data_IF_770385089400
#
_entry.id   IF_770385089400
#
_cell.length_a   1.000
_cell.length_b   1.000
_cell.length_c   1.000
_cell.angle_alpha   90.00
_cell.angle_beta   90.00
_cell.angle_gamma   90.00
#
_symmetry.space_group_name_H-M   'P 1'
#
loop_
_entity.id
_entity.type
_entity.pdbx_description
1 polymer ?
#
# COMPACT_ATOMS: atom_id res chain seq x y z
N UNK A 1 -9.20 8.86 47.45
CA UNK A 1 -9.56 7.66 46.25
C UNK A 1 -10.28 8.00 45.13
N UNK A 2 -10.25 7.56 44.18
CA UNK A 2 -10.86 7.46 42.50
C UNK A 2 -10.89 8.82 41.40
N UNK A 3 -9.67 8.59 40.97
CA UNK A 3 -9.61 9.60 39.41
C UNK A 3 -10.24 8.02 38.50
N UNK A 4 -11.15 8.63 38.21
CA UNK A 4 -11.81 7.13 37.03
C UNK A 4 -10.75 7.03 35.60
N UNK A 5 -10.14 5.95 35.10
CA UNK A 5 -10.10 5.66 34.39
C UNK A 5 -9.62 6.22 33.14
N UNK A 6 -8.18 6.18 32.51
CA UNK A 6 -7.85 7.10 31.22
C UNK A 6 -8.24 6.46 30.29
N UNK A 7 -8.78 7.56 29.32
CA UNK A 7 -9.47 7.51 28.02
C UNK A 7 -8.41 6.58 26.96
N UNK A 8 -8.55 6.14 26.07
CA UNK A 8 -7.78 4.89 25.10
C UNK A 8 -7.45 5.97 24.33
N UNK A 9 -5.73 6.32 24.18
CA UNK A 9 -5.46 6.55 23.11
C UNK A 9 -5.98 6.41 21.80
N UNK A 10 -6.74 7.54 20.48
CA UNK A 10 -6.75 7.38 19.53
C UNK A 10 -5.69 7.05 18.70
N UNK A 11 -5.32 5.39 18.60
CA UNK A 11 -4.07 4.67 17.81
C UNK A 11 -5.02 5.08 16.36
N UNK A 12 -4.39 5.56 15.24
CA UNK A 12 -4.71 6.20 14.02
C UNK A 12 -5.02 4.85 13.30
N UNK A 13 -6.12 4.75 13.88
CA UNK A 13 -6.98 3.31 13.24
C UNK A 13 -7.85 4.06 11.70
N UNK A 14 -6.61 3.30 10.31
CA UNK A 14 -7.72 3.97 9.68
C UNK A 14 -9.01 3.78 9.13
N UNK A 15 -9.87 4.21 9.10
CA UNK A 15 -11.74 4.18 9.60
C UNK A 15 -12.05 3.01 8.63
N UNK A 16 -12.48 1.72 9.27
CA UNK A 16 -12.74 0.31 8.48
C UNK A 16 -13.96 1.07 7.70
N UNK A 17 -13.02 0.76 6.35
CA UNK A 17 -14.07 0.82 5.12
C UNK A 17 -14.60 1.73 4.46
N UNK A 18 -13.56 2.79 4.54
CA UNK A 18 -13.94 3.18 3.05
C UNK A 18 -12.97 3.58 2.07
N UNK A 19 -13.50 2.29 0.96
CA UNK A 19 -12.55 2.11 -0.04
C UNK A 19 -11.42 3.09 -0.95
N UNK A 20 -10.29 2.26 -0.69
CA UNK A 20 -8.99 2.87 -0.85
C UNK A 20 -8.93 4.07 -2.10
N UNK A 21 -8.72 5.14 -1.55
CA UNK A 21 -9.06 6.54 -1.72
C UNK A 21 -8.15 7.12 -3.41
N UNK A 22 -9.56 7.07 -3.94
CA UNK A 22 -9.76 6.71 -5.41
C UNK A 22 -9.03 8.10 -5.96
N UNK A 23 -7.52 8.30 -5.87
CA UNK A 23 -6.93 9.84 -5.88
C UNK A 23 -6.24 9.29 -7.62
N UNK A 24 -6.52 7.29 -7.99
CA UNK A 24 -5.63 7.68 -9.41
C UNK A 24 -6.67 7.20 -10.44
N UNK A 25 -6.54 8.49 -11.32
CA UNK A 25 -7.90 8.28 -12.52
C UNK A 25 -7.83 7.28 -13.51
N UNK A 26 -6.46 6.12 -13.47
CA UNK A 26 -7.22 4.70 -13.74
C UNK A 26 -7.24 3.94 -13.33
N UNK A 27 -8.28 3.20 -13.16
CA UNK A 27 -8.68 2.58 -12.53
C UNK A 27 -8.17 0.58 -13.56
N UNK A 28 -7.70 0.92 -14.54
CA UNK A 28 -7.61 -0.40 -15.63
C UNK A 28 -6.37 -0.53 -15.55
N UNK A 29 -5.56 -1.97 -15.26
CA UNK A 29 -4.59 -2.60 -15.46
C UNK A 29 -4.93 -3.18 -16.70
N UNK A 30 -4.38 -3.69 -17.36
CA UNK A 30 -4.54 -3.72 -18.96
C UNK A 30 -3.16 -4.34 -19.10
N UNK A 31 -3.23 -5.94 -19.85
CA UNK A 31 -2.06 -6.83 -20.39
C UNK A 31 -2.68 -7.06 -21.95
N UNK A 32 -1.60 -6.59 -23.08
CA UNK A 32 -1.94 -7.45 -24.19
C UNK A 32 -1.04 -7.57 -25.37
N UNK A 33 -0.27 -7.37 -24.78
CA UNK A 33 1.11 -7.76 -25.71
C UNK A 33 1.71 -8.81 -24.97
N UNK A 34 2.85 -9.68 -25.86
CA UNK A 34 3.38 -10.59 -25.09
C UNK A 34 3.77 -10.54 -23.97
N UNK A 35 4.62 -9.54 -23.62
CA UNK A 35 5.31 -9.40 -22.65
C UNK A 35 4.99 -9.02 -21.49
N UNK A 36 3.90 -8.15 -21.85
CA UNK A 36 2.75 -7.56 -20.56
C UNK A 36 2.34 -9.21 -19.75
N UNK A 37 1.66 -9.72 -20.95
CA UNK A 37 0.87 -11.32 -20.54
C UNK A 37 2.14 -12.06 -19.75
N UNK A 38 3.30 -11.91 -20.13
CA UNK A 38 4.52 -12.83 -19.44
C UNK A 38 4.19 -12.25 -17.53
N UNK A 39 4.54 -10.95 -18.07
CA UNK A 39 4.01 -10.41 -16.66
C UNK A 39 3.32 -10.92 -15.97
N UNK A 40 1.97 -11.12 -16.40
CA UNK A 40 0.66 -11.21 -15.63
C UNK A 40 0.95 -12.71 -15.35
N UNK A 41 1.48 -13.35 -15.61
CA UNK A 41 1.79 -14.84 -15.16
C UNK A 41 2.57 -14.27 -14.19
N UNK A 42 3.62 -14.11 -14.49
CA UNK A 42 4.43 -13.52 -12.99
C UNK A 42 3.78 -12.89 -11.83
N UNK A 43 3.30 -12.41 -12.04
CA UNK A 43 2.56 -11.81 -11.24
C UNK A 43 1.45 -12.48 -10.23
N UNK A 44 0.34 -13.76 -11.00
CA UNK A 44 -0.23 -14.93 -10.35
C UNK A 44 0.24 -15.44 -9.75
N UNK A 45 1.59 -15.95 -9.95
CA UNK A 45 2.87 -17.12 -8.68
C UNK A 45 2.86 -16.06 -7.90
N UNK A 46 3.83 -14.91 -8.07
CA UNK A 46 3.69 -13.80 -6.62
C UNK A 46 3.18 -13.67 -5.55
N UNK A 47 1.56 -13.27 -6.19
CA UNK A 47 0.16 -13.13 -5.19
C UNK A 47 0.44 -13.52 -4.23
N UNK A 48 0.08 -14.81 -4.12
CA UNK A 48 0.02 -15.52 -2.70
C UNK A 48 1.42 -15.80 -2.00
N UNK A 49 1.99 -14.73 -2.59
CA UNK A 49 3.44 -15.30 -1.81
C UNK A 49 3.54 -14.38 -0.53
N UNK A 50 4.40 -14.38 0.52
CA UNK A 50 5.14 -13.77 1.42
C UNK A 50 6.18 -13.12 1.51
N UNK A 51 6.91 -13.45 0.19
CA UNK A 51 7.81 -12.86 0.10
C UNK A 51 7.76 -11.17 -0.10
N UNK A 52 8.75 -10.42 0.16
CA UNK A 52 8.68 -8.98 -0.40
C UNK A 52 8.68 -8.85 -2.20
N UNK A 53 8.10 -8.27 -2.33
CA UNK A 53 8.61 -7.98 -3.96
C UNK A 53 9.07 -6.59 -4.49
N UNK A 54 10.00 -6.53 -5.29
CA UNK A 54 10.40 -5.23 -6.38
C UNK A 54 9.61 -5.17 -7.39
N UNK A 55 9.18 -4.00 -7.55
CA UNK A 55 8.69 -3.83 -8.89
C UNK A 55 9.36 -3.06 -9.48
N UNK A 56 10.32 -2.98 -10.36
CA UNK A 56 11.00 -2.08 -11.64
C UNK A 56 10.50 -1.67 -13.28
N UNK A 57 10.54 -0.47 -13.16
CA UNK A 57 10.03 0.49 -14.53
C UNK A 57 10.46 1.32 -14.49
N UNK A 58 10.35 2.09 -15.81
CA UNK A 58 10.37 3.25 -16.04
C UNK A 58 8.94 4.26 -15.29
N UNK A 59 9.20 5.35 -15.36
CA UNK A 59 8.35 6.44 -14.55
C UNK A 59 6.73 6.46 -15.64
N UNK A 60 5.92 5.90 -15.18
CA UNK A 60 4.88 6.04 -15.97
C UNK A 60 3.96 4.51 -16.12
N UNK A 61 5.09 3.40 -16.17
CA UNK A 61 4.52 2.11 -16.75
C UNK A 61 3.95 0.95 -15.87
N UNK A 62 2.70 2.11 -14.59
CA UNK A 62 1.59 1.52 -14.02
C UNK A 62 2.03 0.64 -12.87
N UNK A 63 3.11 1.13 -12.32
CA UNK A 63 3.98 -0.18 -10.85
C UNK A 63 2.93 -0.24 -9.51
N UNK A 64 2.13 1.15 -9.80
CA UNK A 64 1.25 1.11 -8.55
C UNK A 64 0.15 0.04 -8.57
N UNK A 65 -0.54 0.17 -10.25
CA UNK A 65 -1.39 -0.99 -10.45
C UNK A 65 -1.23 -2.32 -10.46
N UNK A 66 0.38 -2.64 -10.29
CA UNK A 66 0.94 -4.55 -10.67
C UNK A 66 0.99 -4.51 -9.05
N UNK A 67 1.50 -3.45 -8.25
CA UNK A 67 1.58 -3.38 -6.60
C UNK A 67 0.09 -3.89 -5.78
N UNK A 68 -0.79 -2.96 -6.65
CA UNK A 68 -2.40 -3.34 -6.17
C UNK A 68 -3.04 -4.83 -6.36
N UNK A 69 -2.37 -5.21 -7.76
CA UNK A 69 -3.16 -6.19 -8.20
C UNK A 69 -2.08 -7.49 -7.54
N UNK A 70 -1.15 -7.76 -6.67
CA UNK A 70 -0.65 -8.07 -6.02
C UNK A 70 -1.09 -8.30 -4.56
N UNK A 71 -1.15 -7.09 -4.04
CA UNK A 71 -1.95 -7.09 -3.18
C UNK A 71 -3.24 -7.72 -2.67
N UNK A 72 -4.05 -7.49 -3.66
CA UNK A 72 -5.31 -7.88 -4.43
C UNK A 72 -5.46 -9.57 -4.58
N UNK A 73 -4.62 -10.07 -4.96
CA UNK A 73 -4.20 -11.57 -5.42
C UNK A 73 -3.43 -12.26 -4.28
N UNK A 74 -2.95 -11.40 -3.16
CA UNK A 74 -2.60 -12.56 -2.07
C UNK A 74 -3.22 -13.08 -0.95
N UNK A 75 -4.52 -12.28 -1.27
CA UNK A 75 -5.72 -12.84 0.05
C UNK A 75 -5.88 -11.92 0.68
N UNK A 76 -4.86 -10.75 1.58
CA UNK A 76 -4.25 -10.03 2.34
C UNK A 76 -5.83 -9.66 2.71
N UNK A 77 -6.18 -9.21 4.32
CA UNK A 77 -7.53 -8.83 4.34
C UNK A 77 -7.27 -7.06 4.75
N UNK A 78 -6.01 -6.59 5.07
CA UNK A 78 -5.33 -5.20 5.21
C UNK A 78 -5.72 -4.22 4.09
N UNK A 79 -5.59 -3.38 4.25
CA UNK A 79 -5.25 -1.99 3.35
C UNK A 79 -4.33 -1.72 2.54
N UNK A 80 -4.63 -1.47 1.31
CA UNK A 80 -3.16 -1.45 0.58
C UNK A 80 -2.91 0.07 1.23
N UNK A 81 -1.32 0.63 1.69
CA UNK A 81 -1.33 1.65 1.56
C UNK A 81 0.23 1.88 1.36
N UNK A 82 -0.67 2.88 -0.22
CA UNK A 82 1.18 2.82 -1.32
C UNK A 82 1.50 4.54 -0.84
N UNK A 83 2.48 4.77 -0.51
CA UNK A 83 3.50 5.67 -0.16
C UNK A 83 4.70 5.78 -1.01
N UNK A 84 4.73 7.22 -1.93
CA UNK A 84 5.54 8.23 -2.16
C UNK A 84 6.77 8.25 -1.52
N UNK A 85 8.02 7.84 -1.54
CA UNK A 85 9.23 8.36 -0.76
C UNK A 85 9.50 9.41 -1.60
N UNK A 86 9.30 9.79 -2.74
CA UNK A 86 9.75 11.17 -3.32
C UNK A 86 9.28 12.03 -3.12
N UNK A 87 7.88 12.10 -2.12
CA UNK A 87 7.02 12.82 -2.00
C UNK A 87 7.19 13.30 -0.17
N UNK A 88 7.82 12.70 0.22
CA UNK A 88 8.04 12.61 2.20
C UNK A 88 9.77 13.04 1.91
N UNK A 89 9.98 14.18 2.82
CA UNK A 89 10.76 15.05 3.33
C UNK A 89 12.08 14.14 4.20
N UNK A 90 13.34 13.78 3.89
CA UNK A 90 14.15 12.75 4.95
C UNK A 90 13.68 12.99 6.43
N UNK A 91 13.77 14.44 7.23
CA UNK A 91 13.28 14.69 7.96
C UNK A 91 12.20 14.35 8.66
N UNK A 92 10.77 13.97 8.00
CA UNK A 92 9.47 13.54 8.89
C UNK A 92 9.43 12.31 7.95
N UNK A 93 10.35 11.03 7.34
CA UNK A 93 9.57 10.23 6.99
C UNK A 93 10.01 9.20 8.38
N UNK A 94 11.15 8.84 9.21
CA UNK A 94 10.56 8.66 10.14
C UNK A 94 9.04 8.56 11.16
N UNK A 95 9.01 9.94 11.02
CA UNK A 95 7.75 10.05 11.74
C UNK A 95 6.88 9.93 11.39
N UNK A 96 6.27 9.62 10.03
CA UNK A 96 5.35 9.06 9.15
C UNK A 96 5.11 7.71 8.66
N UNK A 97 6.13 7.45 8.73
CA UNK A 97 6.24 5.57 8.72
C UNK A 97 6.16 5.24 9.90
N UNK A 98 6.40 5.13 11.19
CA UNK A 98 6.70 4.72 12.60
C UNK A 98 5.93 5.26 13.81
N UNK A 99 5.30 6.78 13.36
CA UNK A 99 4.71 7.84 14.53
C UNK A 99 5.92 8.36 14.90
N UNK A 100 5.31 9.25 16.09
CA UNK A 100 6.11 9.94 16.94
C UNK A 100 5.31 10.02 18.23
N UNK A 101 5.82 9.73 19.59
CA UNK A 101 4.92 10.07 20.63
C UNK A 101 5.45 11.47 20.95
N UNK A 102 4.47 12.19 21.36
CA UNK A 102 4.56 13.50 22.08
C UNK A 102 5.44 13.54 23.27
N UNK A 103 6.19 13.62 23.40
CA UNK A 103 7.08 13.83 25.05
C UNK A 103 7.69 15.38 24.94
#
# INVERSE_FOLDING_TARGET
MNRPHGQPTPILTLPQGEKDPLSIRAKALVFADPRSLQLLDYLKRVGPSDAPVLINGETGTGKELVARYIHSASGRTGAFVPVNCGAISETLAESEFFGHEAG
#
